data_IF_802814686514
#
_entry.id   IF_802814686514
#
_cell.length_a   1.000
_cell.length_b   1.000
_cell.length_c   1.000
_cell.angle_alpha   90.00
_cell.angle_beta   90.00
_cell.angle_gamma   90.00
#
_symmetry.space_group_name_H-M   'P 1'
#
loop_
_entity.id
_entity.type
_entity.pdbx_description
1 polymer ?
#
# COMPACT_ATOMS: atom_id res chain seq x y z
N UNK A 1 -0.52 -16.56 -14.93
CA UNK A 1 -1.59 -16.94 -13.70
C UNK A 1 -1.33 -16.08 -12.23
N UNK A 2 -1.30 -14.92 -12.38
CA UNK A 2 -1.29 -14.51 -10.69
C UNK A 2 -1.92 -15.60 -9.68
N UNK A 3 -0.66 -15.82 -8.63
CA UNK A 3 -1.00 -17.24 -7.34
C UNK A 3 -2.23 -16.40 -6.47
N UNK A 4 -3.22 -17.05 -6.64
CA UNK A 4 -4.29 -16.53 -5.79
C UNK A 4 -3.80 -16.26 -4.25
N UNK A 5 -3.11 -17.54 -3.49
CA UNK A 5 -2.78 -16.84 -2.12
C UNK A 5 -1.83 -15.50 -1.65
N UNK A 6 -1.95 -15.10 -2.56
CA UNK A 6 -0.86 -13.98 -2.66
C UNK A 6 -1.83 -12.89 -2.73
N UNK A 7 -1.86 -11.90 -1.57
CA UNK A 7 -3.00 -10.63 -1.70
C UNK A 7 -1.61 -9.51 -1.26
N UNK A 8 -2.12 -8.49 -2.17
CA UNK A 8 -1.36 -7.26 -2.00
C UNK A 8 -2.73 -6.19 -1.38
N UNK A 9 -2.11 -5.75 -0.50
CA UNK A 9 -2.89 -4.70 0.78
C UNK A 9 -1.83 -3.72 0.69
N UNK A 10 -3.34 -2.36 0.26
CA UNK A 10 -3.09 -1.24 0.47
C UNK A 10 -3.73 -0.35 1.12
N UNK A 11 -3.26 0.68 1.43
CA UNK A 11 -4.06 2.02 2.00
C UNK A 11 -4.37 2.04 3.65
N UNK A 12 -3.11 0.82 4.32
CA UNK A 12 -2.64 0.41 5.53
C UNK A 12 -1.97 1.81 6.47
N UNK A 13 -3.10 2.21 7.33
CA UNK A 13 -2.57 3.14 7.75
C UNK A 13 -1.24 3.25 8.95
N UNK A 14 -0.09 4.49 8.64
CA UNK A 14 1.15 4.26 9.28
C UNK A 14 1.54 3.37 10.63
N UNK A 15 0.51 4.18 11.43
CA UNK A 15 0.29 3.64 12.65
C UNK A 15 -0.01 1.79 12.98
N UNK A 16 -0.86 1.17 12.16
CA UNK A 16 -1.46 -0.15 11.93
C UNK A 16 -0.86 -1.24 11.60
N UNK A 17 0.32 -0.12 10.13
CA UNK A 17 1.27 -0.95 9.45
C UNK A 17 2.30 -1.98 10.14
N UNK A 18 2.02 -2.75 11.11
CA UNK A 18 3.21 -3.57 11.36
C UNK A 18 2.81 -5.02 11.52
N UNK A 19 3.85 -5.94 12.10
CA UNK A 19 3.86 -7.33 11.63
C UNK A 19 2.24 -7.79 12.78
N UNK A 20 2.60 -7.32 13.88
CA UNK A 20 1.90 -8.18 14.93
C UNK A 20 0.01 -8.13 14.73
N UNK A 21 0.19 -6.55 14.45
CA UNK A 21 -1.54 -6.46 14.11
C UNK A 21 -2.08 -6.90 12.73
N UNK A 22 -1.16 -6.66 11.67
CA UNK A 22 -1.61 -7.17 10.47
C UNK A 22 -1.30 -8.95 10.68
N UNK A 23 -0.98 -9.97 10.96
CA UNK A 23 -1.01 -11.24 11.99
C UNK A 23 -2.10 -11.63 12.65
N UNK A 24 -2.33 -10.97 13.30
CA UNK A 24 -3.96 -10.31 13.78
C UNK A 24 -5.10 -10.52 13.23
N UNK A 25 -5.32 -9.34 12.25
CA UNK A 25 -6.02 -9.25 11.26
C UNK A 25 -5.98 -10.65 10.68
N UNK A 26 -4.93 -10.53 9.74
CA UNK A 26 -5.07 -11.78 8.10
C UNK A 26 -4.92 -13.06 8.77
N UNK A 27 -4.45 -13.24 10.12
CA UNK A 27 -4.80 -14.58 10.49
C UNK A 27 -6.03 -15.22 10.59
N UNK A 28 -7.32 -14.42 11.18
CA UNK A 28 -8.46 -14.99 11.15
C UNK A 28 -9.09 -15.55 10.58
N UNK A 29 -8.28 -15.34 9.04
CA UNK A 29 -8.80 -16.65 7.77
C UNK A 29 -8.21 -17.27 7.25
N UNK A 30 -6.70 -17.50 8.05
CA UNK A 30 -6.05 -18.75 7.50
C UNK A 30 -4.89 -18.84 7.99
N UNK A 31 -3.73 -19.76 7.82
CA UNK A 31 -2.63 -19.81 7.82
C UNK A 31 -1.91 -18.78 7.20
N UNK A 32 -0.74 -17.84 7.68
CA UNK A 32 -0.22 -17.27 6.93
C UNK A 32 1.29 -18.18 6.86
N UNK A 33 1.32 -17.80 5.38
CA UNK A 33 2.98 -18.60 5.53
C UNK A 33 4.11 -17.58 5.49
N UNK A 34 3.40 -16.40 5.07
CA UNK A 34 4.44 -15.22 4.91
C UNK A 34 4.21 -13.81 4.70
N UNK A 35 4.42 -12.75 5.61
CA UNK A 35 4.11 -11.09 5.85
C UNK A 35 5.65 -10.80 5.31
N UNK A 36 5.01 -9.50 4.09
CA UNK A 36 6.17 -8.86 3.86
C UNK A 36 5.21 -7.60 3.88
N UNK A 37 6.36 -6.12 4.70
CA UNK A 37 5.79 -4.72 4.81
C UNK A 37 6.40 -4.08 4.14
N UNK A 38 6.28 -3.14 3.60
CA UNK A 38 6.68 -2.46 2.75
C UNK A 38 6.96 -1.07 3.49
N UNK A 39 8.55 -1.25 3.39
CA UNK A 39 9.37 -0.56 4.17
C UNK A 39 9.84 1.22 3.70
N UNK A 40 9.97 1.01 2.27
CA UNK A 40 10.18 1.97 1.22
C UNK A 40 9.55 3.46 1.04
N UNK A 41 9.53 4.62 1.29
CA UNK A 41 8.91 6.11 0.69
C UNK A 41 7.57 5.21 0.03
N UNK A 42 8.32 4.72 -1.40
CA UNK A 42 6.88 4.54 -2.24
C UNK A 42 6.31 3.21 -1.70
N UNK A 43 6.27 2.32 -0.89
CA UNK A 43 5.61 0.96 -0.56
C UNK A 43 5.31 1.25 0.95
N UNK A 44 5.63 2.03 1.81
CA UNK A 44 5.08 2.21 2.98
C UNK A 44 3.48 2.42 2.69
N UNK A 45 2.53 1.70 4.23
CA UNK A 45 1.27 1.61 4.32
C UNK A 45 0.82 0.36 3.10
N UNK A 46 1.93 -0.27 2.50
CA UNK A 46 1.59 -2.01 1.79
C UNK A 46 2.14 -3.09 2.50
N UNK A 47 1.30 -4.32 2.07
CA UNK A 47 2.02 -5.21 2.48
C UNK A 47 1.47 -6.69 1.85
N UNK A 48 2.60 -7.64 1.16
CA UNK A 48 1.64 -8.87 1.01
C UNK A 48 1.68 -9.97 1.81
N UNK A 49 0.29 -10.45 1.81
CA UNK A 49 -0.11 -11.47 2.87
C UNK A 49 0.01 -12.89 1.52
N UNK A 50 1.10 -13.90 2.00
CA UNK A 50 0.74 -15.04 1.66
C UNK A 50 0.05 -16.44 2.55
N UNK A 51 -1.04 -16.75 1.84
CA UNK A 51 -1.71 -17.66 2.84
C UNK A 51 -1.18 -19.10 1.99
N UNK A 52 -1.43 -20.31 3.16
CA UNK A 52 -1.21 -21.58 2.96
C UNK A 52 -2.63 -21.76 1.64
N UNK A 53 -3.74 -21.47 1.65
CA UNK A 53 -4.76 -21.99 1.45
C UNK A 53 -5.44 -20.30 0.17
N UNK A 54 -6.05 -21.07 -0.71
CA UNK A 54 -6.70 -20.18 -1.58
C UNK A 54 -7.50 -19.36 -1.18
N UNK A 55 -8.64 -20.49 -0.41
CA UNK A 55 -9.95 -20.27 0.30
C UNK A 55 -9.84 -19.39 1.98
N UNK A 56 -8.49 -19.28 2.47
CA UNK A 56 -8.21 -17.85 3.22
C UNK A 56 -8.02 -16.79 2.52
N UNK A 57 -7.20 -16.93 1.57
CA UNK A 57 -7.17 -15.43 0.79
C UNK A 57 -8.19 -14.83 0.06
N UNK A 58 -9.35 -15.62 -0.24
CA UNK A 58 -10.35 -15.41 -1.15
C UNK A 58 -11.50 -14.64 -0.13
N UNK A 59 -11.21 -15.62 1.23
CA UNK A 59 -12.66 -15.16 2.62
C UNK A 59 -11.62 -13.26 3.08
N UNK A 60 -10.23 -13.61 2.98
CA UNK A 60 -9.70 -12.26 3.84
C UNK A 60 -9.80 -11.26 2.57
N UNK A 61 -10.26 -11.45 1.71
CA UNK A 61 -10.01 -10.34 0.10
C UNK A 61 -11.77 -9.73 0.61
N UNK A 62 -12.53 -10.99 0.31
CA UNK A 62 -13.85 -10.01 0.31
C UNK A 62 -14.26 -9.74 1.44
N UNK A 63 -13.67 -9.82 2.56
CA UNK A 63 -14.45 -9.61 3.81
C UNK A 63 -13.40 -7.89 4.44
N UNK A 64 -12.21 -7.73 3.68
CA UNK A 64 -11.23 -6.94 4.07
C UNK A 64 -10.95 -5.60 3.07
N UNK A 65 -11.76 -6.62 1.56
CA UNK A 65 -11.43 -5.41 0.64
C UNK A 65 -12.51 -4.17 1.10
N UNK A 66 -12.03 -2.98 0.85
CA UNK A 66 -13.10 -2.04 1.28
C UNK A 66 -12.91 -1.77 2.84
N UNK A 67 -12.58 -2.39 3.40
CA UNK A 67 -12.67 -2.20 4.71
C UNK A 67 -12.31 -0.78 5.40
N UNK A 68 -13.11 -0.06 6.05
CA UNK A 68 -13.04 1.44 6.56
C UNK A 68 -12.25 1.44 8.20
N UNK A 69 -10.68 1.84 7.86
CA UNK A 69 -9.70 1.80 9.13
C UNK A 69 -9.79 2.96 9.56
N UNK A 70 -10.15 4.06 8.95
CA UNK A 70 -9.95 5.57 9.59
C UNK A 70 -10.86 6.18 9.07
N UNK A 71 -11.29 7.44 9.36
CA UNK A 71 -12.28 8.22 8.81
C UNK A 71 -12.42 8.34 7.41
N UNK A 72 -10.84 8.73 7.11
CA UNK A 72 -11.23 8.60 5.48
C UNK A 72 -10.46 7.56 4.83
N UNK A 73 -10.67 7.08 5.43
CA UNK A 73 -9.36 5.75 4.73
C UNK A 73 -9.92 4.26 4.92
N UNK A 74 -9.86 3.37 3.56
CA UNK A 74 -10.79 2.40 3.41
C UNK A 74 -8.91 1.25 2.74
N UNK A 75 -8.74 0.03 3.60
CA UNK A 75 -7.94 -1.06 2.92
C UNK A 75 -8.32 -1.67 1.44
N UNK A 76 -7.48 -1.84 0.61
CA UNK A 76 -7.63 -2.15 -0.97
C UNK A 76 -7.05 -3.42 -0.66
N UNK A 77 -7.53 -4.45 -0.70
CA UNK A 77 -6.76 -5.86 -0.56
C UNK A 77 -7.14 -6.29 -1.90
N UNK A 78 -6.13 -6.80 -2.56
CA UNK A 78 -6.06 -7.52 -3.97
C UNK A 78 -5.17 -8.53 -3.99
N UNK A 79 -6.01 -9.87 -5.32
CA UNK A 79 -5.08 -10.23 -5.49
C UNK A 79 -3.29 -10.07 -6.05
N UNK A 80 -2.10 -10.42 -5.66
CA UNK A 80 -1.06 -9.67 -5.99
C UNK A 80 -0.58 -10.50 -7.41
N UNK A 81 -0.02 -9.33 -8.35
CA UNK A 81 0.00 -9.61 -9.39
C UNK A 81 1.14 -8.84 -10.33
N UNK A 82 2.40 -9.56 -10.14
CA UNK A 82 3.71 -8.66 -10.52
C UNK A 82 3.99 -8.41 -11.56
N UNK A 83 3.20 -8.00 -12.81
CA UNK A 83 3.55 -7.03 -13.92
C UNK A 83 2.48 -6.16 -13.55
N UNK A 84 1.04 -6.60 -12.89
CA UNK A 84 0.55 -5.41 -12.69
C UNK A 84 0.54 -4.66 -11.83
N UNK A 85 1.11 -5.16 -10.48
CA UNK A 85 1.20 -4.10 -9.42
C UNK A 85 2.79 -3.29 -9.37
N UNK A 86 4.02 -4.12 -10.23
CA UNK A 86 4.96 -3.59 -10.33
C UNK A 86 4.63 -2.24 -10.96
N UNK A 87 4.14 -2.32 -12.62
CA UNK A 87 3.69 -1.27 -13.57
C UNK A 87 2.61 0.50 -12.52
N UNK A 88 2.04 -0.58 -11.45
CA UNK A 88 1.32 0.56 -10.38
C UNK A 88 1.97 1.24 -9.68
N UNK A 89 3.40 0.75 -9.32
CA UNK A 89 3.82 1.12 -8.04
C UNK A 89 5.07 2.34 -8.90
N UNK A 90 5.63 2.22 -10.04
CA UNK A 90 6.38 2.37 -10.68
C UNK A 90 5.64 4.07 -11.30
N UNK A 91 4.53 3.66 -11.75
CA UNK A 91 3.81 5.13 -11.54
C UNK A 91 3.40 5.88 -10.65
N UNK A 92 3.44 5.37 -9.52
CA UNK A 92 2.90 5.96 -8.25
C UNK A 92 4.64 6.63 -7.49
N UNK A 93 5.68 6.13 -7.78
CA UNK A 93 6.51 6.67 -7.87
C UNK A 93 6.63 7.87 -8.94
N UNK A 94 7.05 7.66 -9.87
CA UNK A 94 6.53 8.57 -11.01
C UNK A 94 6.13 9.86 -10.21
N UNK A 95 5.02 9.64 -10.41
CA UNK A 95 3.44 10.88 -9.77
C UNK A 95 4.32 11.59 -8.78
N UNK A 96 5.12 10.97 -7.49
CA UNK A 96 5.13 11.71 -6.22
C UNK A 96 6.21 12.36 -6.67
N UNK A 97 7.49 11.92 -7.34
CA UNK A 97 8.55 12.76 -7.89
C UNK A 97 8.53 13.94 -8.58
N UNK A 98 7.84 13.91 -9.25
CA UNK A 98 7.00 14.74 -10.24
C UNK A 98 6.43 16.12 -9.79
N UNK A 99 5.42 15.41 -8.46
CA UNK A 99 4.67 16.14 -7.87
C UNK A 99 5.46 17.10 -6.61
N UNK A 100 6.42 16.16 -5.94
CA UNK A 100 7.70 16.95 -5.37
C UNK A 100 8.53 17.94 -5.83
N UNK A 101 9.01 17.21 -7.28
CA UNK A 101 9.90 18.84 -8.32
C UNK A 101 8.79 19.80 -8.71
N UNK A 102 7.39 19.66 -9.33
CA UNK A 102 6.53 21.08 -9.20
C UNK A 102 6.14 21.66 -7.66
N UNK A 103 6.02 21.39 -6.60
CA UNK A 103 6.21 21.90 -4.98
C UNK A 103 7.48 22.42 -5.11
N UNK A 104 8.70 21.93 -5.11
CA UNK A 104 9.70 22.70 -5.00
C UNK A 104 10.38 23.97 -6.07
N UNK A 105 9.48 24.28 -7.35
CA UNK A 105 10.18 24.65 -8.43
C UNK A 105 9.19 25.99 -8.08
N UNK A 106 8.03 25.92 -7.63
CA UNK A 106 6.86 26.93 -7.43
C UNK A 106 7.53 27.74 -5.69
N UNK A 107 7.90 26.46 -4.67
CA UNK A 107 8.34 27.45 -3.91
C UNK A 107 9.51 28.02 -4.27
N UNK A 108 11.01 27.55 -4.56
CA UNK A 108 11.44 28.90 -4.89
C UNK A 108 11.75 30.29 -5.82
N UNK A 109 10.97 29.95 -6.92
CA UNK A 109 10.15 30.67 -7.68
C UNK A 109 9.66 32.45 -7.16
N UNK A 110 8.64 31.87 -5.66
CA UNK A 110 7.97 32.48 -4.74
C UNK A 110 8.82 33.29 -3.97
N UNK A 111 10.07 32.45 -3.39
CA UNK A 111 10.95 33.08 -2.23
C UNK A 111 11.89 34.22 -3.99
N UNK A 112 12.24 34.21 -4.67
CA UNK A 112 13.28 35.06 -5.23
C UNK A 112 12.21 36.52 -5.15
N UNK A 113 10.50 36.34 -5.79
CA UNK A 113 9.87 37.72 -6.00
C UNK A 113 9.87 38.21 -4.71
N UNK A 114 9.79 37.62 -3.50
CA UNK A 114 9.73 38.19 -2.37
C UNK A 114 11.56 39.16 -1.74
N UNK A 115 12.64 38.74 -2.76
CA UNK A 115 13.52 39.10 -2.45
C UNK A 115 13.97 40.01 -3.02
N UNK A 116 13.33 40.84 -3.95
CA UNK A 116 13.30 42.13 -4.88
C UNK A 116 12.16 43.15 -4.52
N UNK A 117 11.80 42.99 -3.35
CA UNK A 117 10.93 43.84 -2.28
C UNK A 117 10.98 44.06 -1.00
#
# INVERSE_FOLDING_TARGET
MSDERILLVTGIPTKLCRGEELYKVFGNYGTIQQLRIGSDASTKGCAIVVYELCEAASAALEALHDFKVDRDRHLRVSVYDETRDRRALERRKRRREMKAEYSRNIASASAEVKAED
#
